data_IF_668253357724
#
_entry.id   IF_668253357724
#
_cell.length_a   1.000
_cell.length_b   1.000
_cell.length_c   1.000
_cell.angle_alpha   90.00
_cell.angle_beta   90.00
_cell.angle_gamma   90.00
#
_symmetry.space_group_name_H-M   'P 1'
#
loop_
_entity.id
_entity.type
_entity.pdbx_description
1 polymer ?
#
# COMPACT_ATOMS: atom_id res chain seq x y z
N UNK A 1 32.13 -16.69 30.12
CA UNK A 1 32.96 -15.55 30.93
C UNK A 1 33.25 -15.85 32.29
N UNK A 2 34.44 -15.80 32.19
CA UNK A 2 34.83 -16.08 33.79
C UNK A 2 34.76 -15.35 35.09
N UNK A 3 33.83 -15.65 36.00
CA UNK A 3 33.01 -14.96 37.18
C UNK A 3 34.04 -14.34 37.75
N UNK A 4 34.79 -13.69 37.35
CA UNK A 4 35.87 -13.03 38.32
C UNK A 4 35.28 -12.15 39.14
N UNK A 5 35.60 -12.32 40.50
CA UNK A 5 34.69 -11.22 41.48
C UNK A 5 35.42 -10.32 41.35
N UNK A 6 35.25 -9.00 40.62
CA UNK A 6 35.66 -7.52 40.78
C UNK A 6 36.09 -6.93 42.02
N UNK A 7 34.72 -7.59 42.92
CA UNK A 7 35.12 -6.75 44.47
C UNK A 7 36.23 -7.66 45.12
N UNK A 8 36.41 -8.32 44.61
CA UNK A 8 37.30 -9.41 45.61
C UNK A 8 38.95 -9.36 44.85
N UNK A 9 38.91 -8.68 43.68
CA UNK A 9 40.23 -7.87 43.01
C UNK A 9 40.38 -6.91 43.46
N UNK A 10 39.47 -5.80 43.69
CA UNK A 10 39.63 -4.68 44.42
C UNK A 10 40.51 -4.68 45.71
N UNK A 11 39.48 -5.58 46.39
CA UNK A 11 40.06 -5.57 47.93
C UNK A 11 41.65 -6.21 47.91
N UNK A 12 41.65 -7.07 47.27
CA UNK A 12 43.50 -7.74 47.09
C UNK A 12 44.34 -6.72 46.69
N UNK A 13 44.18 -5.64 45.67
CA UNK A 13 45.03 -5.03 45.47
C UNK A 13 45.26 -3.78 45.85
N UNK A 14 43.88 -3.28 46.98
CA UNK A 14 43.99 -2.09 47.92
C UNK A 14 45.05 -2.17 48.83
N UNK A 15 45.63 -0.92 49.30
CA UNK A 15 46.80 -0.58 50.06
C UNK A 15 45.90 -1.23 51.44
N UNK A 16 46.88 -2.02 52.42
CA UNK A 16 46.64 -2.57 53.53
C UNK A 16 46.60 -1.73 54.43
N UNK A 17 46.04 -1.14 55.54
CA UNK A 17 46.24 -0.90 57.01
C UNK A 17 47.57 -1.73 57.72
N UNK A 18 48.66 -0.22 58.54
CA UNK A 18 49.37 -0.80 59.24
C UNK A 18 48.90 -2.13 60.54
N UNK A 19 49.71 -3.43 60.48
CA UNK A 19 49.28 -3.82 61.10
C UNK A 19 49.57 -3.74 62.79
N UNK A 20 48.14 -4.43 63.69
CA UNK A 20 48.47 -3.93 65.05
C UNK A 20 49.73 -4.92 65.55
N UNK A 21 50.47 -4.70 66.45
CA UNK A 21 51.59 -5.30 67.74
C UNK A 21 50.62 -6.54 68.28
N UNK A 22 50.99 -7.61 67.87
CA UNK A 22 50.22 -9.02 68.74
C UNK A 22 50.69 -9.50 70.28
N UNK A 23 51.73 -8.16 70.32
CA UNK A 23 51.98 -8.06 72.19
C UNK A 23 51.45 -7.43 72.60
N UNK A 24 51.26 -5.99 72.10
CA UNK A 24 50.48 -4.62 73.12
C UNK A 24 48.93 -3.94 72.46
N UNK A 25 48.81 -4.69 71.22
CA UNK A 25 47.57 -4.07 70.12
C UNK A 25 47.46 -2.84 69.90
N UNK A 26 49.30 -2.43 70.19
CA UNK A 26 48.82 -0.47 69.04
C UNK A 26 49.91 -0.45 68.09
N UNK A 27 49.15 -0.10 67.14
CA UNK A 27 49.28 -0.11 65.77
C UNK A 27 50.69 0.38 65.51
N UNK A 28 51.62 -0.33 64.21
CA UNK A 28 52.94 -0.37 64.19
C UNK A 28 53.38 0.46 63.38
N UNK A 29 54.50 0.75 63.25
CA UNK A 29 54.99 1.78 62.16
C UNK A 29 56.08 1.31 61.40
N UNK A 30 56.41 1.86 60.56
CA UNK A 30 57.03 1.10 59.23
C UNK A 30 58.70 1.12 59.20
N UNK A 31 59.09 0.19 59.92
CA UNK A 31 60.50 0.01 60.02
C UNK A 31 61.55 0.19 58.94
N UNK A 32 61.54 -0.12 58.17
CA UNK A 32 62.02 -0.80 56.59
C UNK A 32 61.00 -0.87 55.86
N UNK A 33 61.32 -0.83 54.00
CA UNK A 33 60.74 -0.69 53.06
C UNK A 33 61.62 -1.29 52.19
N UNK A 34 61.52 -2.58 51.55
CA UNK A 34 62.51 -3.05 50.79
C UNK A 34 61.45 -4.18 49.08
N UNK A 35 61.33 -2.93 48.59
CA UNK A 35 60.51 -3.29 47.23
C UNK A 35 59.24 -3.23 47.76
N UNK A 36 58.10 -4.69 47.56
CA UNK A 36 57.33 -4.96 48.40
C UNK A 36 57.04 -5.92 49.40
N UNK A 37 58.48 -5.76 50.12
CA UNK A 37 58.29 -6.21 51.80
C UNK A 37 58.15 -5.19 52.34
N UNK A 38 57.19 -4.84 53.18
CA UNK A 38 57.23 -3.73 54.53
C UNK A 38 57.37 -4.41 55.63
N UNK A 39 58.48 -3.97 56.88
CA UNK A 39 58.66 -4.35 58.07
C UNK A 39 58.30 -3.81 58.95
N UNK A 40 56.89 -3.88 59.82
CA UNK A 40 56.78 -3.53 60.65
C UNK A 40 57.39 -3.65 61.70
N UNK A 41 57.34 -3.07 63.00
CA UNK A 41 57.68 -2.41 63.99
C UNK A 41 56.47 -1.76 65.36
N UNK A 42 56.64 -2.43 66.57
CA UNK A 42 56.48 -1.84 67.86
C UNK A 42 57.49 -0.79 68.13
N UNK A 43 57.30 -0.09 68.36
CA UNK A 43 58.91 1.12 69.00
C UNK A 43 58.06 1.81 69.98
N UNK A 44 56.73 1.69 70.38
CA UNK A 44 56.28 2.15 71.68
C UNK A 44 56.55 3.68 71.69
N UNK A 45 56.97 4.29 71.03
CA UNK A 45 57.18 5.59 70.53
C UNK A 45 55.84 6.77 70.38
N UNK A 46 55.32 7.60 70.77
CA UNK A 46 54.11 8.43 70.36
C UNK A 46 54.88 9.70 70.01
N UNK A 47 54.11 10.54 69.57
CA UNK A 47 54.59 12.04 68.91
C UNK A 47 53.58 12.55 69.20
N UNK A 48 53.89 13.55 70.25
CA UNK A 48 53.12 14.70 70.03
C UNK A 48 53.80 16.10 70.10
N UNK A 49 53.67 17.05 70.32
CA UNK A 49 53.93 18.62 70.50
C UNK A 49 54.85 19.12 70.91
N UNK A 50 55.19 17.68 71.94
CA UNK A 50 56.46 17.92 72.48
C UNK A 50 58.02 17.13 71.72
N UNK A 51 57.74 16.36 70.95
CA UNK A 51 58.52 15.28 70.22
C UNK A 51 57.79 14.03 70.51
N UNK A 52 59.23 13.61 70.42
CA UNK A 52 58.82 11.53 70.46
C UNK A 52 59.37 11.50 71.71
N UNK A 53 58.44 10.85 72.50
CA UNK A 53 58.58 10.30 74.37
C UNK A 53 58.04 8.77 73.87
N UNK A 54 58.57 7.86 74.54
CA UNK A 54 58.06 6.10 74.70
C UNK A 54 57.67 6.19 75.80
N UNK A 55 56.67 4.80 75.45
CA UNK A 55 55.90 4.50 76.69
C UNK A 55 57.12 4.05 78.40
N UNK A 56 56.67 4.00 79.21
CA UNK A 56 57.56 3.96 80.42
C UNK A 56 57.83 2.00 80.30
N UNK A 57 59.35 2.04 80.39
CA UNK A 57 60.08 0.80 80.39
C UNK A 57 60.06 0.69 78.79
N UNK A 58 59.89 1.57 77.78
CA UNK A 58 60.06 1.25 76.80
C UNK A 58 61.47 2.01 76.14
N UNK A 59 62.36 1.38 74.67
CA UNK A 59 63.37 2.23 74.40
C UNK A 59 63.64 2.02 73.04
N UNK A 60 64.58 3.02 72.58
CA UNK A 60 64.73 2.18 70.76
C UNK A 60 65.75 1.03 71.12
N UNK A 61 64.98 -0.26 70.59
CA UNK A 61 65.67 -1.71 69.80
C UNK A 61 65.39 -1.97 71.67
N UNK A 62 64.59 -2.27 71.80
CA UNK A 62 63.82 -3.18 72.99
C UNK A 62 63.67 -4.62 72.66
N UNK A 63 63.21 -5.39 74.07
CA UNK A 63 62.97 -6.86 73.36
C UNK A 63 61.57 -6.94 72.61
N UNK A 64 61.15 -6.02 72.90
CA UNK A 64 59.33 -5.95 72.43
C UNK A 64 59.79 -5.24 71.08
N UNK A 65 60.17 -4.42 70.66
CA UNK A 65 60.49 -3.99 69.50
C UNK A 65 61.42 -5.09 68.27
N UNK A 66 62.26 -5.82 69.25
CA UNK A 66 63.12 -6.91 68.18
C UNK A 66 61.64 -8.52 68.28
N UNK A 67 60.90 -8.58 69.35
CA UNK A 67 59.91 -9.73 68.80
C UNK A 67 58.53 -9.75 68.18
N UNK A 68 58.20 -7.97 68.30
CA UNK A 68 57.14 -7.54 68.01
C UNK A 68 57.02 -7.08 66.15
N UNK A 69 58.39 -7.43 65.31
CA UNK A 69 58.76 -7.59 64.42
C UNK A 69 58.17 -7.89 63.01
N UNK A 70 57.34 -7.50 62.12
CA UNK A 70 57.17 -8.45 61.52
C UNK A 70 57.19 -7.77 60.09
N UNK A 71 57.07 -8.64 58.48
CA UNK A 71 57.23 -8.76 57.21
C UNK A 71 56.32 -9.17 56.49
N UNK A 72 55.58 -8.23 56.03
CA UNK A 72 54.71 -8.25 55.06
C UNK A 72 54.49 -8.06 53.84
N UNK A 73 54.05 -8.60 52.64
CA UNK A 73 54.64 -8.64 51.67
C UNK A 73 53.48 -7.91 51.27
N UNK A 74 53.45 -6.22 50.32
CA UNK A 74 52.88 -5.76 49.86
C UNK A 74 52.58 -6.14 48.45
N UNK A 75 50.74 -5.94 47.92
CA UNK A 75 50.66 -6.83 46.60
C UNK A 75 49.57 -5.74 46.21
N UNK A 76 49.31 -4.46 47.24
CA UNK A 76 48.66 -3.28 46.70
C UNK A 76 49.18 -2.87 45.45
N UNK A 77 48.34 -2.57 44.07
CA UNK A 77 48.56 -2.02 42.90
C UNK A 77 47.51 -0.90 42.23
N UNK A 78 48.17 0.19 42.51
CA UNK A 78 47.32 1.44 41.92
C UNK A 78 46.90 1.11 40.33
N UNK A 79 47.46 0.64 39.59
CA UNK A 79 47.37 0.50 38.05
C UNK A 79 46.37 -0.55 38.28
N UNK A 80 46.70 -1.89 38.89
CA UNK A 80 45.41 -2.44 38.80
C UNK A 80 43.92 -1.95 38.72
N UNK A 81 43.82 -0.94 40.01
CA UNK A 81 42.50 -1.03 40.56
C UNK A 81 42.46 0.61 39.63
N UNK A 82 42.83 1.11 38.88
CA UNK A 82 42.57 2.11 37.79
C UNK A 82 42.08 1.52 36.71
N UNK A 83 42.59 0.01 36.25
CA UNK A 83 42.02 -0.79 35.20
C UNK A 83 40.71 -1.51 35.80
N UNK A 84 40.64 -1.75 37.09
CA UNK A 84 39.60 -2.26 37.07
C UNK A 84 38.24 -0.76 37.28
N UNK A 85 38.63 0.41 37.81
CA UNK A 85 37.48 1.11 37.36
C UNK A 85 36.90 1.25 36.22
N UNK A 86 38.25 1.72 35.31
CA UNK A 86 38.07 1.79 33.52
C UNK A 86 37.53 0.19 33.03
N UNK A 87 37.46 -0.76 33.77
CA UNK A 87 36.48 -1.79 33.07
C UNK A 87 35.11 -2.27 33.16
N UNK A 88 35.30 -1.33 34.47
CA UNK A 88 33.75 -1.40 35.63
C UNK A 88 32.85 -0.46 34.64
N UNK A 89 33.47 0.75 33.98
CA UNK A 89 33.04 1.90 33.35
C UNK A 89 32.53 1.66 32.04
N UNK A 90 33.60 0.55 31.41
CA UNK A 90 33.45 0.49 29.85
C UNK A 90 32.13 -0.70 30.43
N UNK A 91 32.08 -1.59 31.03
CA UNK A 91 30.87 -2.51 31.22
C UNK A 91 29.67 -1.57 30.85
N UNK A 92 29.93 -0.95 31.94
CA UNK A 92 28.62 0.02 31.90
C UNK A 92 27.70 0.76 30.36
N UNK A 93 29.10 1.13 30.06
CA UNK A 93 29.12 1.50 28.83
C UNK A 93 28.16 0.90 27.78
N UNK A 94 29.37 -0.26 27.28
CA UNK A 94 28.45 -1.49 26.93
C UNK A 94 27.53 -1.55 26.79
N UNK A 95 26.69 -2.03 28.37
CA UNK A 95 25.55 -2.37 28.82
C UNK A 95 24.65 -1.07 28.44
N UNK A 96 24.64 -0.15 28.30
CA UNK A 96 23.77 0.92 28.05
C UNK A 96 23.88 0.89 26.71
N UNK A 97 25.18 0.99 25.54
CA UNK A 97 24.94 0.79 24.16
C UNK A 97 23.65 -0.28 23.57
N UNK A 98 24.51 -1.20 24.26
CA UNK A 98 23.70 -2.53 23.97
C UNK A 98 21.55 -2.32 24.34
N UNK A 99 21.79 -1.88 25.49
CA UNK A 99 20.13 -1.14 25.60
C UNK A 99 19.68 -0.26 24.55
N UNK A 100 20.49 0.57 23.98
CA UNK A 100 20.23 1.34 23.12
C UNK A 100 20.04 0.87 21.42
N UNK A 101 20.63 -0.13 21.24
CA UNK A 101 20.34 -0.72 20.01
C UNK A 101 19.75 -1.72 20.14
N UNK A 102 19.01 -2.42 21.12
CA UNK A 102 17.90 -3.18 21.11
C UNK A 102 16.76 -2.39 21.33
N UNK A 103 15.90 -0.86 22.06
CA UNK A 103 15.60 -0.14 21.86
C UNK A 103 15.28 0.04 19.81
N UNK A 104 16.53 0.54 19.11
CA UNK A 104 15.87 1.23 18.03
C UNK A 104 15.95 -0.15 17.09
N UNK A 105 16.27 -1.37 17.52
CA UNK A 105 15.66 -2.54 16.82
C UNK A 105 14.47 -2.57 16.44
N UNK A 106 13.90 -2.09 17.60
CA UNK A 106 12.48 -2.23 17.96
C UNK A 106 11.89 -0.98 17.20
N UNK A 107 12.26 0.13 17.12
CA UNK A 107 11.51 1.20 16.61
C UNK A 107 11.88 1.49 15.11
N UNK A 108 12.78 0.28 14.40
CA UNK A 108 12.88 -0.21 13.22
C UNK A 108 12.33 -1.08 12.92
N UNK A 109 11.50 -1.86 13.38
CA UNK A 109 10.98 -3.07 13.05
C UNK A 109 9.24 -1.95 13.22
N UNK A 110 9.27 -1.82 14.35
CA UNK A 110 7.43 -0.41 14.01
C UNK A 110 7.26 0.16 12.94
N UNK A 111 8.73 0.71 12.38
CA UNK A 111 8.62 1.58 11.46
C UNK A 111 8.40 0.86 10.33
N UNK A 112 8.79 -0.34 10.37
CA UNK A 112 8.89 -1.67 8.96
C UNK A 112 7.49 -1.40 8.84
N UNK A 113 6.67 -2.35 9.90
CA UNK A 113 5.58 -2.39 9.81
C UNK A 113 4.47 -1.28 9.48
N UNK A 114 4.67 -0.12 10.11
CA UNK A 114 3.73 0.90 9.59
C UNK A 114 3.91 1.27 8.18
N UNK A 115 5.22 1.16 7.83
CA UNK A 115 5.21 1.37 6.21
C UNK A 115 4.81 0.43 5.01
N UNK A 116 4.86 -1.07 5.68
CA UNK A 116 4.18 -2.02 5.04
C UNK A 116 2.16 -1.66 4.98
N UNK A 117 1.80 -1.16 6.28
CA UNK A 117 0.41 -1.02 6.24
C UNK A 117 -0.06 0.51 5.54
N UNK A 118 0.90 1.87 5.54
CA UNK A 118 0.88 2.69 4.40
C UNK A 118 0.89 2.50 3.10
N UNK A 119 1.97 1.27 2.62
CA UNK A 119 1.94 0.36 1.52
C UNK A 119 0.14 0.08 0.66
N UNK A 120 0.04 -0.64 1.53
CA UNK A 120 -1.32 -1.60 1.68
C UNK A 120 -2.70 -0.38 1.65
N UNK A 121 -2.64 0.66 2.24
CA UNK A 121 -3.52 1.89 2.03
C UNK A 121 -3.47 2.11 0.84
N UNK A 122 -1.99 3.01 0.60
CA UNK A 122 -1.90 3.56 -0.81
C UNK A 122 -2.46 2.27 -2.08
N UNK A 123 -2.30 1.23 -1.59
CA UNK A 123 -3.07 0.41 -2.65
C UNK A 123 -4.21 0.19 -2.86
N UNK A 124 -4.78 0.18 -2.05
CA UNK A 124 -6.70 0.09 -1.74
C UNK A 124 -7.00 1.43 -1.60
N UNK A 125 -6.42 2.70 -1.38
CA UNK A 125 -7.09 4.24 -1.24
C UNK A 125 -7.54 4.19 -2.87
N UNK A 126 -6.77 4.10 -3.91
CA UNK A 126 -6.53 4.22 -5.41
C UNK A 126 -7.60 3.37 -5.93
N UNK A 127 -8.10 2.29 -5.20
CA UNK A 127 -9.28 1.12 -5.59
C UNK A 127 -10.54 1.88 -5.27
N UNK A 128 -10.22 1.83 -3.80
CA UNK A 128 -11.36 3.14 -3.75
C UNK A 128 -12.25 3.66 -4.20
N UNK A 129 -11.03 4.95 -4.45
CA UNK A 129 -11.23 6.18 -5.22
C UNK A 129 -11.70 6.17 -6.26
N UNK A 130 -11.33 5.19 -7.39
CA UNK A 130 -11.67 4.06 -8.51
C UNK A 130 -13.41 4.28 -8.59
N UNK A 131 -13.68 3.44 -7.77
CA UNK A 131 -15.24 2.88 -7.57
C UNK A 131 -15.60 3.77 -7.12
N UNK A 132 -15.71 5.17 -6.17
CA UNK A 132 -16.76 6.03 -5.83
C UNK A 132 -16.76 7.04 -6.87
N UNK A 133 -15.50 7.75 -7.79
CA UNK A 133 -15.92 9.05 -8.81
C UNK A 133 -15.95 8.08 -10.19
N UNK A 134 -16.81 7.39 -9.98
CA UNK A 134 -16.72 6.51 -11.47
C UNK A 134 -18.31 6.42 -12.11
N UNK A 135 -19.10 7.24 -12.72
CA UNK A 135 -20.20 7.65 -12.93
C UNK A 135 -20.71 6.00 -13.74
N UNK A 136 -22.13 5.53 -12.99
CA UNK A 136 -22.13 4.62 -13.04
C UNK A 136 -23.68 4.62 -12.86
N UNK A 137 -24.72 4.99 -14.22
CA UNK A 137 -26.03 5.13 -14.35
C UNK A 137 -26.68 3.40 -13.52
N UNK A 138 -27.80 3.79 -13.06
CA UNK A 138 -28.44 2.35 -12.55
C UNK A 138 -29.00 1.74 -14.08
N UNK A 139 -29.01 2.09 -15.39
CA UNK A 139 -29.19 1.71 -15.89
C UNK A 139 -28.56 2.07 -17.39
N UNK A 140 -28.23 1.65 -18.13
CA UNK A 140 -27.15 1.79 -19.62
C UNK A 140 -28.16 2.81 -20.28
N UNK A 141 -27.34 4.27 -20.70
CA UNK A 141 -27.91 5.42 -21.43
C UNK A 141 -28.34 4.80 -22.83
N UNK A 142 -27.18 4.01 -23.71
CA UNK A 142 -27.60 3.87 -24.90
C UNK A 142 -28.52 1.96 -25.10
N UNK A 143 -28.31 1.29 -24.46
CA UNK A 143 -28.97 0.12 -24.36
C UNK A 143 -30.29 -0.57 -23.94
N UNK A 144 -30.20 0.28 -22.85
CA UNK A 144 -31.45 -0.28 -21.67
C UNK A 144 -30.94 -0.68 -20.39
N UNK A 145 -30.05 -1.50 -20.74
CA UNK A 145 -29.51 -2.80 -19.84
C UNK A 145 -29.60 -2.72 -18.78
N UNK A 146 -29.73 -2.77 -17.03
CA UNK A 146 -29.14 -2.54 -16.12
C UNK A 146 -28.14 -3.20 -15.98
N UNK A 147 -27.81 -2.11 -14.51
CA UNK A 147 -25.97 -2.18 -14.11
C UNK A 147 -26.46 -3.67 -13.55
N UNK A 148 -24.74 -4.58 -13.59
CA UNK A 148 -24.57 -6.19 -13.22
C UNK A 148 -23.56 -5.86 -12.22
N UNK A 149 -22.34 -5.44 -12.60
CA UNK A 149 -21.39 -5.89 -11.70
C UNK A 149 -20.02 -4.79 -12.35
N UNK A 150 -19.43 -4.21 -11.60
CA UNK A 150 -17.57 -3.92 -12.14
C UNK A 150 -16.78 -4.98 -12.75
N UNK A 151 -16.23 -4.86 -13.82
CA UNK A 151 -15.21 -5.54 -13.90
C UNK A 151 -13.73 -5.27 -14.29
N UNK A 152 -12.65 -5.94 -14.29
CA UNK A 152 -11.91 -5.41 -14.80
C UNK A 152 -11.31 -5.84 -16.20
N UNK A 153 -11.13 -4.75 -17.06
CA UNK A 153 -10.90 -4.58 -18.61
C UNK A 153 -9.48 -4.41 -18.86
N UNK A 154 -8.76 -5.17 -19.41
CA UNK A 154 -7.24 -4.59 -19.87
C UNK A 154 -6.94 -3.43 -20.66
N UNK A 155 -7.63 -2.93 -21.54
CA UNK A 155 -7.57 -1.39 -22.04
C UNK A 155 -8.34 -0.25 -21.27
N UNK A 156 -9.49 -0.40 -20.88
CA UNK A 156 -10.46 0.56 -20.26
C UNK A 156 -10.57 0.45 -18.70
N UNK A 157 -9.68 -0.36 -17.77
CA UNK A 157 -9.73 -0.26 -16.52
C UNK A 157 -10.59 -1.32 -16.04
N UNK A 158 -10.96 -0.48 -14.85
CA UNK A 158 -12.11 -1.29 -14.13
C UNK A 158 -13.65 -0.41 -14.30
N UNK A 159 -14.12 -1.38 -15.43
CA UNK A 159 -15.41 -0.49 -15.81
C UNK A 159 -16.98 -1.01 -15.09
N UNK A 160 -17.80 -0.40 -15.54
CA UNK A 160 -19.14 -0.74 -14.73
C UNK A 160 -19.95 -1.93 -16.20
N UNK A 161 -20.74 -2.79 -16.28
CA UNK A 161 -21.17 -3.65 -16.83
C UNK A 161 -23.12 -3.77 -16.66
N UNK A 162 -23.30 -4.05 -17.64
CA UNK A 162 -25.04 -4.06 -17.68
C UNK A 162 -25.29 -5.07 -18.65
N UNK A 163 -26.17 -5.83 -18.21
CA UNK A 163 -26.75 -6.87 -18.56
C UNK A 163 -27.42 -8.03 -17.64
N UNK A 164 -27.15 -9.10 -17.85
CA UNK A 164 -27.52 -10.42 -16.71
C UNK A 164 -26.25 -11.30 -16.69
N UNK A 165 -26.75 -12.27 -15.88
CA UNK A 165 -25.90 -13.33 -15.17
C UNK A 165 -24.90 -14.07 -16.18
N UNK A 166 -25.15 -14.41 -17.43
CA UNK A 166 -24.16 -15.18 -18.70
C UNK A 166 -23.89 -14.30 -19.72
N UNK A 167 -24.58 -13.13 -19.76
CA UNK A 167 -23.27 -11.90 -20.45
C UNK A 167 -23.62 -10.82 -19.64
N UNK A 168 -22.71 -9.97 -19.57
CA UNK A 168 -22.33 -8.06 -19.25
C UNK A 168 -21.83 -7.36 -20.38
N UNK A 169 -22.12 -6.06 -20.14
CA UNK A 169 -21.74 -5.96 -21.37
C UNK A 169 -21.30 -4.36 -20.84
N UNK A 170 -20.18 -3.38 -21.46
CA UNK A 170 -19.94 -2.00 -21.07
C UNK A 170 -20.67 -1.45 -21.76
N UNK A 171 -20.70 0.45 -21.51
CA UNK A 171 -21.43 1.46 -22.13
C UNK A 171 -20.93 1.51 -23.51
N UNK A 172 -21.76 1.62 -24.34
CA UNK A 172 -21.45 1.15 -25.43
C UNK A 172 -20.76 3.04 -26.07
N UNK A 173 -19.84 2.76 -26.71
CA UNK A 173 -19.14 3.70 -27.24
C UNK A 173 -18.87 3.90 -28.83
N UNK A 174 -18.98 5.15 -29.36
CA UNK A 174 -19.12 5.67 -30.42
C UNK A 174 -17.81 5.65 -31.36
N UNK A 175 -17.99 4.93 -32.05
CA UNK A 175 -16.65 4.93 -33.57
C UNK A 175 -16.32 6.19 -33.85
N UNK A 176 -15.53 6.45 -34.79
CA UNK A 176 -15.28 7.36 -35.69
C UNK A 176 -15.91 7.35 -37.22
N UNK A 177 -16.79 6.38 -37.64
CA UNK A 177 -17.60 5.84 -38.53
C UNK A 177 -19.13 6.23 -38.19
N UNK A 178 -18.88 6.55 -36.58
CA UNK A 178 -20.86 6.76 -36.01
C UNK A 178 -21.39 5.51 -35.36
N UNK A 179 -20.67 4.80 -35.39
CA UNK A 179 -21.08 2.87 -35.08
C UNK A 179 -20.73 2.94 -33.84
N UNK A 180 -22.29 2.37 -32.61
CA UNK A 180 -22.09 1.88 -31.09
C UNK A 180 -21.50 0.77 -31.33
N UNK A 181 -20.22 0.38 -30.85
CA UNK A 181 -19.97 -1.15 -30.21
C UNK A 181 -19.84 -1.02 -28.39
N UNK A 182 -20.16 -2.25 -27.82
CA UNK A 182 -19.68 -2.35 -26.54
C UNK A 182 -19.09 -3.95 -26.24
N UNK A 183 -17.81 -3.65 -25.52
CA UNK A 183 -17.31 -5.12 -25.46
C UNK A 183 -18.02 -6.21 -24.23
N UNK A 184 -18.18 -7.14 -24.99
CA UNK A 184 -19.04 -8.72 -23.75
C UNK A 184 -18.06 -8.85 -23.15
N UNK A 185 -18.29 -9.14 -21.64
CA UNK A 185 -18.06 -10.44 -20.35
C UNK A 185 -18.71 -11.57 -20.82
N UNK A 186 -18.64 -12.28 -21.05
CA UNK A 186 -18.96 -13.95 -20.98
C UNK A 186 -18.44 -14.29 -19.54
N UNK A 187 -19.62 -14.62 -18.66
CA UNK A 187 -19.61 -15.30 -17.42
C UNK A 187 -19.20 -16.76 -17.69
N UNK A 188 -20.27 -17.19 -18.16
CA UNK A 188 -19.50 -18.92 -18.38
C UNK A 188 -18.10 -19.35 -18.52
N UNK A 189 -17.15 -18.23 -19.23
CA UNK A 189 -16.05 -18.56 -19.76
C UNK A 189 -15.60 -18.15 -18.75
N UNK A 190 -16.06 -17.00 -17.86
CA UNK A 190 -15.08 -15.65 -17.25
C UNK A 190 -14.00 -15.14 -17.45
N UNK A 191 -14.46 -14.28 -19.09
CA UNK A 191 -13.29 -13.31 -19.97
C UNK A 191 -13.96 -12.69 -20.60
N UNK A 192 -13.54 -11.85 -20.93
CA UNK A 192 -13.48 -10.65 -21.87
C UNK A 192 -13.76 -11.51 -23.46
N UNK A 193 -14.74 -11.59 -24.19
CA UNK A 193 -15.19 -11.54 -25.93
C UNK A 193 -15.19 -10.54 -26.72
N UNK A 194 -14.97 -10.75 -27.56
CA UNK A 194 -15.57 -9.86 -29.03
C UNK A 194 -16.95 -9.24 -29.16
N UNK A 195 -16.16 -7.73 -28.81
CA UNK A 195 -17.49 -6.89 -28.93
C UNK A 195 -18.46 -7.01 -29.92
N UNK A 196 -19.72 -6.45 -29.64
CA UNK A 196 -21.12 -6.26 -30.35
C UNK A 196 -21.15 -5.29 -30.88
N UNK A 197 -21.86 -5.05 -32.38
CA UNK A 197 -22.44 -4.15 -32.65
C UNK A 197 -23.61 -3.76 -32.28
N UNK A 198 -24.43 -2.91 -32.19
CA UNK A 198 -25.53 -2.24 -31.43
C UNK A 198 -26.67 -1.80 -32.75
N UNK A 199 -26.35 -1.65 -33.58
CA UNK A 199 -26.87 -1.38 -35.20
C UNK A 199 -27.62 -0.05 -34.56
N UNK A 200 -27.23 0.67 -33.39
CA UNK A 200 -27.86 1.85 -33.29
C UNK A 200 -27.35 3.27 -34.06
N UNK A 201 -28.21 4.34 -34.70
CA UNK A 201 -27.73 5.80 -34.75
C UNK A 201 -28.35 6.48 -34.57
N UNK A 202 -27.32 7.52 -34.27
CA UNK A 202 -27.75 9.13 -33.86
C UNK A 202 -28.42 9.44 -34.91
N UNK A 203 -30.00 9.91 -34.95
CA UNK A 203 -30.71 10.86 -35.70
C UNK A 203 -30.48 11.93 -35.46
N UNK A 204 -30.73 13.15 -35.95
CA UNK A 204 -30.67 14.49 -35.20
C UNK A 204 -32.23 15.05 -35.56
N UNK A 205 -32.51 16.08 -34.56
CA UNK A 205 -34.10 16.47 -34.73
C UNK A 205 -34.46 17.03 -35.74
N UNK A 206 -33.52 17.26 -36.99
CA UNK A 206 -34.24 17.63 -38.05
C UNK A 206 -34.24 16.69 -39.40
N UNK A 207 -33.36 15.78 -38.98
CA UNK A 207 -33.47 14.07 -39.42
C UNK A 207 -34.73 13.39 -39.38
N UNK A 208 -34.60 13.80 -37.45
CA UNK A 208 -36.09 13.20 -37.06
C UNK A 208 -37.41 13.72 -37.60
N UNK A 209 -37.65 15.06 -37.75
CA UNK A 209 -38.66 15.79 -38.27
C UNK A 209 -39.14 14.92 -39.70
N UNK A 210 -38.14 15.10 -40.68
CA UNK A 210 -38.06 14.79 -42.29
C UNK A 210 -38.88 12.96 -42.08
N UNK A 211 -38.22 12.47 -41.22
CA UNK A 211 -38.97 11.32 -41.29
C UNK A 211 -40.50 11.06 -40.98
N UNK A 212 -40.86 11.87 -39.78
CA UNK A 212 -42.48 12.12 -39.16
C UNK A 212 -42.92 12.62 -40.77
N UNK A 213 -42.31 13.75 -41.39
CA UNK A 213 -43.32 13.92 -42.95
C UNK A 213 -43.35 13.37 -43.49
N UNK A 214 -42.40 12.13 -44.01
CA UNK A 214 -42.37 11.00 -44.87
C UNK A 214 -43.47 10.37 -44.40
N UNK A 215 -43.58 9.99 -43.14
CA UNK A 215 -44.46 8.77 -42.80
C UNK A 215 -45.69 9.66 -42.84
N UNK A 216 -46.07 10.84 -42.74
CA UNK A 216 -47.47 11.21 -42.47
C UNK A 216 -47.79 11.34 -44.28
N UNK A 217 -47.25 11.61 -45.15
CA UNK A 217 -47.28 11.47 -46.59
C UNK A 217 -47.44 10.07 -47.28
N UNK A 218 -46.98 9.14 -46.65
CA UNK A 218 -46.72 7.43 -46.86
C UNK A 218 -48.06 6.92 -46.46
N UNK A 219 -48.65 7.88 -45.32
CA UNK A 219 -50.10 7.42 -45.06
C UNK A 219 -51.01 8.11 -46.19
N UNK A 220 -51.09 9.51 -46.31
CA UNK A 220 -52.23 10.16 -46.76
C UNK A 220 -51.76 9.45 -48.68
N UNK A 221 -51.02 9.22 -49.26
CA UNK A 221 -50.64 8.03 -50.51
C UNK A 221 -51.42 6.53 -50.28
N UNK A 222 -50.72 6.12 -49.35
CA UNK A 222 -51.32 4.80 -48.75
C UNK A 222 -53.06 4.74 -48.67
N UNK A 223 -53.64 6.15 -48.07
CA UNK A 223 -55.01 6.42 -48.32
C UNK A 223 -55.81 6.60 -49.34
N UNK A 224 -54.72 7.64 -50.63
CA UNK A 224 -55.38 7.64 -51.32
C UNK A 224 -55.28 6.10 -52.47
N UNK A 225 -54.00 5.73 -52.47
CA UNK A 225 -54.37 4.35 -53.17
C UNK A 225 -55.68 2.83 -52.63
N UNK A 226 -55.43 3.24 -51.36
CA UNK A 226 -56.60 2.72 -50.48
C UNK A 226 -58.19 2.38 -51.37
N UNK A 227 -58.32 3.96 -51.69
CA UNK A 227 -59.54 3.84 -53.20
C UNK A 227 -59.54 3.21 -54.15
N UNK A 228 -60.03 2.11 -54.73
CA UNK A 228 -60.15 1.96 -55.75
C UNK A 228 -60.61 2.79 -56.96
N UNK A 229 -59.98 2.93 -58.04
CA UNK A 229 -60.41 4.05 -59.12
C UNK A 229 -61.40 3.37 -59.96
N UNK A 230 -62.76 3.93 -59.28
CA UNK A 230 -64.09 3.22 -59.96
C UNK A 230 -64.00 3.54 -61.09
N UNK A 231 -63.34 2.51 -62.28
CA UNK A 231 -64.37 2.88 -64.02
C UNK A 231 -65.48 3.15 -63.82
N UNK A 232 -66.37 4.07 -64.36
CA UNK A 232 -67.39 3.50 -64.70
C UNK A 232 -67.71 3.05 -65.05
N UNK A 233 -68.87 1.89 -64.51
CA UNK A 233 -69.80 0.61 -65.08
C UNK A 233 -70.29 1.23 -66.37
N UNK A 234 -69.36 0.27 -67.59
CA UNK A 234 -70.39 0.36 -68.62
C UNK A 234 -71.70 0.05 -68.65
N UNK A 235 -72.27 1.23 -67.99
CA UNK A 235 -74.17 0.96 -68.07
C UNK A 235 -73.98 2.39 -69.72
N UNK A 236 -73.89 1.33 -70.63
CA UNK A 236 -74.56 1.98 -71.99
C UNK A 236 -74.84 3.36 -72.13
N UNK A 237 -74.32 3.95 -71.75
CA UNK A 237 -74.21 5.79 -71.99
C UNK A 237 -73.06 6.71 -71.93
N UNK A 238 -72.18 6.52 -72.68
CA UNK A 238 -70.82 6.92 -72.40
C UNK A 238 -71.27 8.68 -72.60
N UNK A 239 -70.33 9.70 -71.77
CA UNK A 239 -70.23 10.81 -71.84
C UNK A 239 -69.63 11.11 -72.90
N UNK A 240 -69.39 12.37 -74.11
CA UNK A 240 -69.49 12.82 -75.37
C UNK A 240 -67.74 12.86 -74.86
N UNK A 241 -66.88 13.22 -73.93
CA UNK A 241 -65.27 12.70 -73.31
C UNK A 241 -65.45 11.33 -73.15
N UNK A 242 -65.91 10.23 -72.51
CA UNK A 242 -66.01 9.59 -72.54
C UNK A 242 -65.68 8.25 -74.14
N UNK A 243 -66.28 8.91 -74.99
CA UNK A 243 -66.43 8.37 -76.13
C UNK A 243 -65.05 8.45 -77.11
N UNK A 244 -64.95 10.20 -76.55
CA UNK A 244 -63.54 10.19 -77.62
C UNK A 244 -62.39 10.25 -76.91
N UNK A 245 -62.59 9.34 -75.29
CA UNK A 245 -61.23 8.89 -74.95
C UNK A 245 -61.26 7.23 -75.34
N UNK A 246 -62.64 6.14 -75.74
CA UNK A 246 -62.46 5.33 -75.82
C UNK A 246 -62.39 4.83 -77.51
N UNK A 247 -62.61 5.86 -78.51
CA UNK A 247 -61.77 5.99 -79.98
C UNK A 247 -60.67 6.16 -79.65
N UNK A 248 -60.30 7.51 -79.14
CA UNK A 248 -58.86 7.49 -79.32
C UNK A 248 -57.81 6.36 -79.03
N UNK A 249 -58.56 5.29 -77.92
CA UNK A 249 -57.47 4.19 -77.34
C UNK A 249 -58.03 2.99 -78.58
N UNK A 250 -59.33 3.08 -79.18
CA UNK A 250 -59.07 2.19 -79.77
C UNK A 250 -58.69 2.32 -81.31
N UNK A 251 -58.18 3.57 -81.82
CA UNK A 251 -57.54 3.87 -82.61
C UNK A 251 -55.95 3.70 -82.57
N UNK A 252 -55.33 3.83 -81.32
CA UNK A 252 -54.31 3.79 -80.91
C UNK A 252 -54.00 2.28 -80.75
N UNK A 253 -55.05 1.44 -80.54
CA UNK A 253 -54.85 -0.25 -80.52
C UNK A 253 -54.73 -0.52 -81.64
N UNK A 254 -55.35 -0.07 -82.79
CA UNK A 254 -55.52 -0.36 -84.42
C UNK A 254 -54.53 -0.07 -85.31
N UNK A 255 -53.78 1.25 -84.38
CA UNK A 255 -52.04 1.50 -84.86
C UNK A 255 -51.11 0.65 -84.78
N UNK A 256 -51.02 0.62 -83.51
CA UNK A 256 -49.99 -0.32 -82.35
C UNK A 256 -50.41 -1.68 -82.96
N UNK A 257 -51.33 -2.64 -83.83
CA UNK A 257 -51.71 -3.57 -84.13
C UNK A 257 -50.67 -3.37 -85.71
N UNK A 258 -51.02 -2.51 -86.36
CA UNK A 258 -50.94 -1.99 -87.74
C UNK A 258 -49.49 -1.75 -88.11
N UNK A 259 -48.58 -1.75 -87.07
CA UNK A 259 -47.24 -1.66 -86.70
C UNK A 259 -46.73 -2.82 -86.08
N UNK A 260 -47.51 -4.23 -86.36
CA UNK A 260 -46.76 -5.45 -85.97
C UNK A 260 -46.80 -5.66 -84.07
N UNK A 261 -47.30 -5.04 -83.71
CA UNK A 261 -46.65 -5.22 -81.91
C UNK A 261 -48.57 -5.84 -81.65
N UNK A 262 -48.67 -6.50 -80.75
CA UNK A 262 -49.44 -7.67 -80.01
C UNK A 262 -50.32 -6.70 -78.44
N UNK A 263 -51.74 -6.56 -78.87
CA UNK A 263 -52.25 -5.79 -77.56
C UNK A 263 -53.31 -6.88 -76.94
N UNK A 264 -52.83 -7.14 -75.78
CA UNK A 264 -53.43 -7.77 -74.94
C UNK A 264 -54.93 -7.20 -74.37
N UNK A 265 -55.98 -7.39 -73.91
CA UNK A 265 -56.87 -6.84 -73.15
C UNK A 265 -57.63 -7.61 -72.26
N UNK A 266 -57.47 -6.58 -71.14
CA UNK A 266 -56.94 -6.68 -69.57
C UNK A 266 -58.95 -6.29 -69.01
#
# INVERSE_FOLDING_TARGET
>A
MSNIDKQALRERYSPKPAPECHICGKEMTIQRISSSRITYGCTGATYDDNGCHYTEGRSIADDHYEQSRVTIVDVSDLDVLALLDENIQLQREKDAIEAVALALRDDMRQAREQLEEVETQIVELPRAASVNSQWKPDVCPVTGRRFFMWIEHETLGYVPTYGGPFDSYTIPSRDSSGEFSCERYDHDLGGWVGGEFIGLYLIDDDEQCRVCELEERIAELESKLSKPVLLPKTNGYWTEQEKAYEEAITLAKRQVRLAGFSVEDM
#
